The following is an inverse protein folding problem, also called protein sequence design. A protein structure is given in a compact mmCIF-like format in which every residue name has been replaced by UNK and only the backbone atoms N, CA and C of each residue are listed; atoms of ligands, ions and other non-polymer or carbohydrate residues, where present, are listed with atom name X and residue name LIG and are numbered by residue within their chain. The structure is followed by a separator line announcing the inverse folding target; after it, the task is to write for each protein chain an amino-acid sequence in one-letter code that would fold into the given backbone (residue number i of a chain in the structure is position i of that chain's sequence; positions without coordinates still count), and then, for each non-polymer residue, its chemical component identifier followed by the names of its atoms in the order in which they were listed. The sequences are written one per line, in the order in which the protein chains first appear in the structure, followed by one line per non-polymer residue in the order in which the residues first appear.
data_IF_682954287680
#
_entry.id   IF_682954287680
#
_cell.length_a   1.000
_cell.length_b   1.000
_cell.length_c   1.000
_cell.angle_alpha   90.00
_cell.angle_beta   90.00
_cell.angle_gamma   90.00
#
_symmetry.space_group_name_H-M   'P 1'
#
loop_
_entity.id
_entity.type
_entity.pdbx_description
1 polymer ?
#
# COMPACT_ATOMS: atom_id res chain seq x y z
N UNK A 1 -16.27 15.13 1.04
CA UNK A 1 -15.81 13.82 0.09
C UNK A 1 -14.69 13.52 0.29
N UNK A 2 -13.93 12.47 0.17
CA UNK A 2 -12.96 12.13 0.66
C UNK A 2 -11.74 11.80 -0.37
N UNK A 3 -10.16 11.85 -0.19
CA UNK A 3 -9.35 11.19 -1.27
C UNK A 3 -8.54 10.05 -1.17
N UNK A 4 -8.42 9.39 -2.65
CA UNK A 4 -7.68 8.28 -1.94
C UNK A 4 -6.99 8.14 -3.11
N UNK A 5 -5.35 6.91 -2.74
CA UNK A 5 -4.84 7.04 -4.14
C UNK A 5 -3.91 5.63 -4.07
N UNK A 6 -3.53 5.39 -4.86
CA UNK A 6 -2.55 4.30 -4.79
C UNK A 6 -1.55 4.44 -4.41
N UNK A 7 -0.25 4.65 -3.72
CA UNK A 7 0.61 5.22 -2.94
C UNK A 7 1.95 3.63 -2.75
N UNK A 8 1.65 2.20 -2.50
CA UNK A 8 2.54 0.97 -2.66
C UNK A 8 2.31 0.37 -3.38
N UNK A 9 3.15 -0.18 -3.98
CA UNK A 9 3.53 -1.77 -4.82
C UNK A 9 4.45 -2.62 -3.52
N UNK A 10 3.48 -3.12 -2.72
CA UNK A 10 4.28 -4.27 -1.93
C UNK A 10 4.50 -5.22 -2.17
N UNK A 11 5.91 -5.53 -1.74
CA UNK A 11 6.71 -7.23 -2.31
C UNK A 11 7.27 -7.49 -0.98
N UNK A 12 7.13 -8.86 -0.57
CA UNK A 12 6.97 -9.76 0.19
C UNK A 12 8.38 -9.98 0.07
N UNK A 13 9.72 -10.05 1.15
CA UNK A 13 11.00 -10.47 0.56
C UNK A 13 11.29 -10.75 1.71
N UNK A 14 12.14 -12.24 1.72
CA UNK A 14 12.83 -12.59 2.98
C UNK A 14 13.48 -12.04 3.55
N UNK A 15 14.66 -11.44 3.18
CA UNK A 15 15.53 -10.10 3.70
C UNK A 15 15.60 -9.15 2.87
N UNK A 16 15.33 -8.02 4.46
CA UNK A 16 15.36 -6.83 3.21
C UNK A 16 16.79 -6.11 2.54
N UNK A 17 17.68 -6.41 2.91
CA UNK A 17 19.06 -5.76 2.32
C UNK A 17 19.35 -6.32 0.78
N UNK A 18 18.76 -7.87 0.77
CA UNK A 18 18.92 -8.47 -1.13
C UNK A 18 18.08 -7.97 -1.70
N UNK A 19 16.73 -7.58 -0.89
CA UNK A 19 15.50 -7.31 -1.59
C UNK A 19 15.51 -5.92 -2.02
N UNK A 20 16.59 -4.78 -1.02
CA UNK A 20 16.87 -3.41 -1.79
C UNK A 20 17.90 -3.53 -2.53
N UNK A 21 19.04 -4.70 -2.59
CA UNK A 21 19.54 -4.78 -3.96
C UNK A 21 18.94 -5.29 -4.84
N UNK A 22 18.16 -6.07 -5.04
CA UNK A 22 17.97 -6.45 -6.49
C UNK A 22 16.90 -5.53 -7.05
N UNK A 23 15.79 -4.99 -6.28
CA UNK A 23 14.35 -4.31 -6.73
C UNK A 23 15.30 -2.98 -7.25
N UNK A 24 16.36 -2.14 -6.60
CA UNK A 24 16.61 -0.98 -6.76
C UNK A 24 17.65 -0.84 -8.04
N UNK A 25 18.35 -2.06 -8.33
CA UNK A 25 18.78 -2.16 -9.68
C UNK A 25 17.94 -2.26 -10.67
N UNK A 26 16.99 -3.55 -10.69
CA UNK A 26 15.85 -3.67 -11.45
C UNK A 26 15.36 -2.57 -12.09
N UNK A 27 15.02 -1.92 -11.30
CA UNK A 27 13.92 -0.81 -11.07
C UNK A 27 14.95 0.55 -11.25
N UNK A 28 15.99 0.68 -10.96
CA UNK A 28 16.48 1.87 -11.35
C UNK A 28 15.99 2.88 -10.15
N UNK A 29 15.56 2.54 -9.10
CA UNK A 29 14.92 2.85 -7.50
C UNK A 29 16.24 3.17 -7.03
N UNK A 30 16.11 4.24 -5.84
CA UNK A 30 16.68 4.54 -4.71
C UNK A 30 16.02 4.68 -3.88
N UNK A 31 16.84 3.74 -2.83
CA UNK A 31 16.10 3.66 -1.32
C UNK A 31 15.67 4.93 -0.49
N UNK A 32 14.44 5.35 0.07
CA UNK A 32 13.83 6.34 1.00
C UNK A 32 13.96 5.67 2.35
N UNK A 33 13.96 7.17 2.86
CA UNK A 33 14.45 6.66 4.90
C UNK A 33 13.25 6.31 5.02
N UNK A 34 12.99 5.33 5.96
CA UNK A 34 11.55 5.29 6.44
C UNK A 34 12.11 5.19 8.29
N UNK A 35 10.97 5.18 8.82
CA UNK A 35 11.09 5.84 10.29
C UNK A 35 11.75 4.43 10.84
N UNK A 36 12.78 4.71 11.88
CA UNK A 36 13.60 4.00 12.55
C UNK A 36 12.96 2.20 13.57
N UNK A 37 11.37 2.40 13.61
CA UNK A 37 10.61 1.75 14.45
C UNK A 37 9.88 0.63 13.07
N UNK A 38 10.17 0.82 11.97
CA UNK A 38 10.07 0.30 10.64
C UNK A 38 11.11 -0.23 9.69
N UNK A 39 12.15 0.01 10.21
CA UNK A 39 13.39 -0.27 9.49
C UNK A 39 13.45 -1.37 9.09
N UNK A 40 13.20 -2.87 10.57
CA UNK A 40 13.45 -3.66 10.66
C UNK A 40 12.87 -4.59 9.85
N UNK A 41 11.26 -4.10 9.28
CA UNK A 41 10.46 -4.87 8.78
C UNK A 41 9.88 -3.90 7.21
N UNK A 42 10.21 -2.83 7.30
CA UNK A 42 9.89 -2.11 5.50
C UNK A 42 11.03 -1.38 5.33
N UNK A 43 11.18 -1.70 3.76
CA UNK A 43 12.29 -0.44 3.38
C UNK A 43 11.22 -0.03 1.81
N UNK A 44 11.74 0.88 1.45
CA UNK A 44 10.93 1.88 0.74
C UNK A 44 11.77 2.46 -0.54
N UNK A 45 11.31 2.22 -1.19
CA UNK A 45 11.89 2.40 -2.75
C UNK A 45 11.32 3.57 -3.63
N UNK A 46 12.31 4.62 -4.23
CA UNK A 46 11.58 5.71 -5.02
C UNK A 46 11.64 5.35 -6.49
N UNK A 47 10.72 5.06 -7.46
CA UNK A 47 10.68 5.05 -8.59
C UNK A 47 11.55 6.13 -9.23
N UNK A 48 12.28 6.43 -10.63
CA UNK A 48 12.21 7.77 -10.92
C UNK A 48 11.21 8.60 -11.38
N UNK A 49 9.98 8.13 -12.35
CA UNK A 49 9.06 8.66 -13.38
C UNK A 49 7.53 8.05 -12.63
N UNK A 50 7.54 7.88 -11.18
CA UNK A 50 6.03 7.64 -10.26
C UNK A 50 6.34 7.77 -9.17
N UNK A 51 4.95 8.60 -8.96
CA UNK A 51 4.91 8.53 -7.31
C UNK A 51 4.13 7.57 -6.65
N UNK A 52 4.42 6.29 -7.57
CA UNK A 52 4.15 5.29 -6.39
C UNK A 52 5.41 4.50 -5.58
N UNK A 53 5.31 4.20 -4.77
CA UNK A 53 6.37 3.63 -3.78
C UNK A 53 6.23 2.19 -4.30
N UNK A 54 7.45 1.63 -4.32
CA UNK A 54 7.55 0.19 -3.88
C UNK A 54 8.32 -0.05 -2.44
N UNK A 55 7.46 -0.91 -1.97
CA UNK A 55 7.66 -0.98 -0.18
C UNK A 55 7.92 -2.52 -0.21
N UNK A 56 9.19 -2.33 0.43
CA UNK A 56 9.64 -4.26 0.62
C UNK A 56 9.24 -4.19 2.28
N UNK A 57 8.46 -5.79 2.15
CA UNK A 57 7.79 -6.14 3.54
C UNK A 57 8.61 -7.47 4.07
N UNK A 58 9.44 -7.49 4.82
CA UNK A 58 10.05 -8.76 5.33
C UNK A 58 9.13 -9.73 6.25
N UNK A 59 9.24 -10.48 5.51
CA UNK A 59 8.00 -11.83 5.87
C UNK A 59 9.01 -12.98 6.05
N UNK A 60 8.22 -13.88 7.37
CA UNK A 60 8.83 -14.91 7.73
C UNK A 60 9.49 -16.40 6.24
N UNK A 61 9.81 -17.12 6.58
CA UNK A 61 9.71 -17.88 5.54
C UNK A 61 8.63 -18.84 4.70
N UNK A 62 9.09 -18.45 3.39
CA UNK A 62 8.29 -19.74 2.59
C UNK A 62 7.37 -19.91 2.82
N UNK A 63 5.84 -19.19 2.39
CA UNK A 63 4.65 -19.33 2.85
C UNK A 63 4.21 -19.39 1.15
N UNK A 64 4.32 -20.55 0.90
CA UNK A 64 4.18 -20.86 -1.16
C UNK A 64 2.17 -20.55 -1.70
N UNK A 65 2.18 -20.66 -0.71
CA UNK A 65 0.29 -20.35 -0.40
C UNK A 65 -0.52 -18.62 -0.71
N UNK A 66 0.62 -18.00 -0.17
CA UNK A 66 0.21 -16.44 -0.01
C UNK A 66 0.40 -15.73 -1.09
N UNK A 67 0.21 -14.76 -1.36
CA UNK A 67 0.27 -13.67 -2.25
C UNK A 67 1.56 -12.85 -1.95
N UNK A 68 2.56 -12.83 -2.36
CA UNK A 68 3.50 -12.15 -2.17
C UNK A 68 3.60 -10.72 -2.64
N UNK A 69 2.64 -9.97 -3.35
CA UNK A 69 2.64 -8.84 -3.31
C UNK A 69 1.09 -8.35 -3.31
N UNK A 70 1.11 -7.15 -2.77
CA UNK A 70 -0.34 -6.17 -2.37
C UNK A 70 -0.51 -4.69 -2.88
N UNK A 71 -1.64 -4.20 -3.15
CA UNK A 71 -1.58 -2.97 -3.17
C UNK A 71 -1.80 -2.27 -1.76
N UNK A 72 -1.41 -1.17 -2.24
CA UNK A 72 -1.69 -0.22 -0.65
C UNK A 72 -2.13 1.09 -1.45
N UNK A 73 -3.99 1.38 -0.98
CA UNK A 73 -4.43 2.64 -1.07
C UNK A 73 -3.88 3.44 0.23
N UNK A 74 -3.72 4.78 0.01
CA UNK A 74 -3.51 5.63 1.15
C UNK A 74 -5.11 6.38 1.23
N UNK A 75 -5.49 7.30 1.83
CA UNK A 75 -7.23 7.77 1.66
C UNK A 75 -6.92 9.01 3.04
N UNK A 76 -7.59 10.01 2.91
CA UNK A 76 -7.71 10.86 4.34
C UNK A 76 -8.76 10.97 4.81
N UNK A 77 -10.14 10.20 4.60
CA UNK A 77 -10.57 9.75 5.00
C UNK A 77 -11.13 7.70 4.62
N UNK A 78 -9.94 6.85 5.87
CA UNK A 78 -10.06 5.18 5.56
C UNK A 78 -11.64 4.83 5.26
N UNK A 79 -12.32 5.04 6.46
CA UNK A 79 -13.59 4.54 6.86
C UNK A 79 -14.64 5.21 5.36
N UNK A 80 -14.82 6.06 5.12
CA UNK A 80 -15.24 6.79 3.77
C UNK A 80 -14.90 5.90 2.55
N UNK A 81 -13.19 5.39 2.58
CA UNK A 81 -13.05 4.51 1.12
C UNK A 81 -12.82 3.01 1.76
N UNK A 82 -13.17 2.83 2.45
CA UNK A 82 -13.45 1.36 2.74
C UNK A 82 -15.12 1.36 2.04
N UNK A 83 -15.82 2.21 3.16
CA UNK A 83 -17.28 1.83 2.14
C UNK A 83 -17.26 2.10 0.85
N UNK A 84 -16.70 3.39 0.24
CA UNK A 84 -16.59 3.59 -1.23
C UNK A 84 -16.42 1.69 -2.10
N UNK A 85 -15.12 1.56 -1.39
CA UNK A 85 -14.85 -0.06 -2.16
C UNK A 85 -15.54 -1.26 -1.49
N UNK A 86 -16.57 -1.40 -0.72
CA UNK A 86 -17.17 -2.13 -0.22
C UNK A 86 -18.50 -1.74 -1.49
N UNK A 87 -19.13 -0.55 -1.40
CA UNK A 87 -20.15 -0.63 -2.19
C UNK A 87 -19.37 -0.94 -4.05
N UNK A 88 -18.45 -1.01 -4.05
CA UNK A 88 -17.80 -1.73 -5.62
C UNK A 88 -17.46 -3.61 -5.43
N UNK A 89 -17.53 -3.86 -4.47
CA UNK A 89 -17.56 -5.45 -4.51
C UNK A 89 -17.00 -5.60 -3.37
N UNK A 90 -16.10 -4.86 -3.05
CA UNK A 90 -14.42 -5.38 -1.57
C UNK A 90 -15.30 -5.72 -0.61
N UNK A 91 -14.47 -6.58 0.06
CA UNK A 91 -15.35 -7.34 1.91
C UNK A 91 -13.84 -7.00 3.06
N UNK A 92 -14.17 -6.06 3.86
CA UNK A 92 -13.90 -6.14 4.92
C UNK A 92 -12.90 -7.52 5.31
N UNK A 93 -11.58 -7.52 5.70
CA UNK A 93 -11.06 -9.07 5.90
C UNK A 93 -10.20 -8.59 7.23
N UNK A 94 -9.31 -7.73 7.69
CA UNK A 94 -8.82 -7.35 8.56
C UNK A 94 -8.66 -6.26 9.24
N UNK A 95 -8.77 -5.71 10.31
CA UNK A 95 -8.26 -4.31 10.85
C UNK A 95 -7.09 -4.41 11.58
N UNK A 96 -6.05 -3.48 11.48
CA UNK A 96 -4.99 -3.60 11.87
C UNK A 96 -4.40 -2.27 12.45
N UNK A 97 -3.82 -2.23 13.88
CA UNK A 97 -3.75 -0.97 14.56
C UNK A 97 -2.43 -1.40 15.34
N UNK A 98 -1.47 -1.04 15.22
CA UNK A 98 -0.18 -0.80 15.36
C UNK A 98 1.02 -0.10 15.50
N UNK A 99 1.98 0.16 16.11
CA UNK A 99 2.73 0.97 15.81
C UNK A 99 2.50 2.35 15.66
N UNK A 100 1.08 2.89 16.06
CA UNK A 100 0.73 4.24 15.67
C UNK A 100 -0.06 4.43 13.99
N UNK A 101 0.11 2.79 13.47
CA UNK A 101 -0.70 2.62 12.40
C UNK A 101 -2.15 2.19 12.46
N UNK A 102 -2.92 2.82 11.50
CA UNK A 102 -4.25 2.11 11.48
C UNK A 102 -4.12 1.98 10.47
N UNK A 103 -5.01 0.64 9.32
CA UNK A 103 -5.21 -0.09 8.61
C UNK A 103 -5.90 -1.03 8.05
N UNK A 104 -7.04 -0.63 6.79
CA UNK A 104 -7.95 -2.09 6.71
C UNK A 104 -7.08 -3.05 5.95
N UNK A 105 -7.21 -4.39 6.08
CA UNK A 105 -6.93 -5.31 4.81
C UNK A 105 -8.70 -5.60 4.25
N UNK A 106 -8.07 -5.23 3.07
CA UNK A 106 -9.95 -5.85 2.31
C UNK A 106 -9.63 -6.62 1.48
N UNK A 107 -10.36 -7.68 1.02
CA UNK A 107 -10.56 -8.44 -0.39
C UNK A 107 -11.04 -8.21 -1.51
N UNK A 108 -10.81 -8.07 -2.67
CA UNK A 108 -11.51 -7.94 -4.32
C UNK A 108 -12.56 -8.78 -4.19
N UNK A 109 -13.21 -8.52 -5.20
CA UNK A 109 -14.35 -9.62 -5.50
C UNK A 109 -14.02 -11.03 -5.55
N UNK A 110 -12.07 -11.18 -6.23
CA UNK A 110 -12.11 -12.44 -6.18
C UNK A 110 -10.58 -12.96 -5.06
N UNK A 111 -10.68 -11.96 -4.13
CA UNK A 111 -10.28 -12.92 -3.14
C UNK A 111 -8.58 -12.19 -2.80
N UNK A 112 -8.47 -11.38 -3.92
CA UNK A 112 -7.25 -10.51 -3.89
C UNK A 112 -7.04 -9.95 -2.50
N UNK A 113 -6.05 -10.03 -1.54
CA UNK A 113 -5.94 -8.88 -0.23
C UNK A 113 -5.33 -7.89 -0.79
N UNK A 114 -5.80 -6.24 -0.57
CA UNK A 114 -5.06 -5.12 -0.56
C UNK A 114 -5.38 -4.73 0.93
N UNK A 115 -4.41 -2.96 1.01
CA UNK A 115 -4.76 -2.48 2.41
C UNK A 115 -4.97 -0.74 1.54
N UNK A 116 -5.71 -0.47 3.11
CA UNK A 116 -6.45 0.73 2.97
C UNK A 116 -5.38 1.71 4.21
N UNK A 117 -5.15 2.39 3.98
CA UNK A 117 -4.16 3.55 4.90
C UNK A 117 -4.30 4.63 5.10
N UNK A 118 -4.04 5.29 6.51
CA UNK A 118 -4.04 6.09 6.27
C UNK A 118 -2.84 7.03 5.62
N UNK A 119 -3.05 8.77 5.35
CA UNK A 119 -1.92 9.12 4.59
C UNK A 119 -0.45 8.66 4.54
N UNK A 120 0.05 8.12 3.70
CA UNK A 120 1.60 8.32 3.85
C UNK A 120 2.59 9.38 2.98
N UNK A 121 1.67 10.02 1.93
CA UNK A 121 2.16 11.21 1.33
C UNK A 121 0.85 12.00 1.15
N UNK A 122 0.64 12.85 1.92
CA UNK A 122 0.07 13.51 1.78
C UNK A 122 -0.40 14.82 1.00
N UNK A 123 1.08 15.43 0.57
CA UNK A 123 0.93 16.24 -0.53
C UNK A 123 0.13 15.74 -1.71
N UNK A 124 0.78 14.43 -2.20
CA UNK A 124 0.12 13.71 -3.69
C UNK A 124 -0.86 13.47 -3.27
N UNK A 125 -1.59 12.78 -2.25
CA UNK A 125 -2.79 13.00 -2.05
C UNK A 125 -3.94 14.22 -1.98
N UNK A 126 -3.26 15.77 -1.40
CA UNK A 126 -3.93 16.53 -1.61
C UNK A 126 -4.20 17.12 -3.05
N UNK A 127 -3.39 16.72 -3.86
CA UNK A 127 -3.54 16.73 -5.71
C UNK A 127 -5.02 15.86 -6.34
N UNK A 128 -5.39 15.06 -5.75
CA UNK A 128 -6.21 14.29 -5.84
C UNK A 128 -7.48 14.69 -6.01
N UNK A 129 -8.38 14.50 -6.98
CA UNK A 129 -9.63 15.35 -6.94
C UNK A 129 -10.72 14.09 -5.76
N UNK A 130 -11.13 15.07 -5.08
CA UNK A 130 -12.10 14.35 -4.07
C UNK A 130 -13.31 13.70 -4.81
N UNK A 131 -13.31 12.29 -4.60
CA UNK A 131 -14.52 10.86 -4.32
C UNK A 131 -15.61 11.96 -4.36
N UNK A 132 -16.84 12.08 -5.61
CA UNK A 132 -17.82 12.80 -5.64
C UNK A 132 -18.98 11.98 -5.63
N UNK A 133 -18.94 10.69 -5.74
CA UNK A 133 -20.16 9.56 -5.58
C UNK A 133 -20.30 9.09 -6.78
N UNK A 134 -19.59 9.47 -7.99
CA UNK A 134 -19.75 8.99 -9.70
C UNK A 134 -18.58 8.05 -9.68
N UNK A 135 -18.94 6.91 -10.22
CA UNK A 135 -18.21 6.03 -11.27
C UNK A 135 -17.53 6.57 -12.62
N UNK A 136 -16.21 6.42 -12.62
CA UNK A 136 -15.94 6.21 -13.94
C UNK A 136 -16.89 5.63 -14.58
N UNK A 137 -17.23 6.73 -16.26
CA UNK A 137 -17.49 5.96 -17.13
C UNK A 137 -16.62 4.86 -17.70
N UNK A 138 -17.16 3.50 -17.83
CA UNK A 138 -16.08 2.00 -17.93
C UNK A 138 -15.83 1.45 -18.80
#
# INVERSE_FOLDING_TARGET
MHRSRLCHFVIDVPDLEQGVAFWSAALNASEETVSEQSRHIYRRLRLPDSEIRILLQKTGDGKASKERMHLDLESDDVEAEVARLEALGATRWDHQAERGFDFWVLRDPWGNEFCVLQPEFPELLARRKPWDGRFPAG
#
